data_IF_428534774539
#
_entry.id   IF_428534774539
#
_cell.length_a   1.000
_cell.length_b   1.000
_cell.length_c   1.000
_cell.angle_alpha   90.00
_cell.angle_beta   90.00
_cell.angle_gamma   90.00
#
_symmetry.space_group_name_H-M   'P 1'
#
loop_
_entity.id
_entity.type
_entity.pdbx_description
1 polymer ?
#
# COMPACT_ATOMS: atom_id res chain seq x y z
N UNK A 1 18.64 -102.94 15.01
CA UNK A 1 19.28 -102.15 15.55
C UNK A 1 19.49 -100.93 15.39
N UNK A 2 19.19 -100.02 15.88
CA UNK A 2 19.52 -98.72 16.89
C UNK A 2 21.00 -98.55 16.45
N UNK A 3 21.18 -97.16 16.30
CA UNK A 3 20.88 -96.61 17.54
C UNK A 3 21.58 -94.78 16.94
N UNK A 4 21.52 -93.84 17.84
CA UNK A 4 22.41 -92.70 17.86
C UNK A 4 22.94 -92.38 16.45
N UNK A 5 22.89 -91.11 15.96
CA UNK A 5 23.62 -90.12 15.19
C UNK A 5 22.42 -89.08 15.13
N UNK A 6 21.59 -88.23 15.57
CA UNK A 6 20.51 -87.57 15.34
C UNK A 6 21.07 -86.29 16.84
N UNK A 7 21.98 -86.60 17.55
CA UNK A 7 22.22 -85.25 18.96
C UNK A 7 23.08 -85.00 18.87
N UNK A 8 23.92 -84.55 17.76
CA UNK A 8 24.93 -83.33 17.91
C UNK A 8 25.16 -82.44 16.20
N UNK A 9 24.14 -81.73 16.13
CA UNK A 9 23.57 -80.82 15.14
C UNK A 9 22.39 -79.80 15.62
N UNK A 10 21.94 -79.93 16.77
CA UNK A 10 20.75 -78.96 17.20
C UNK A 10 20.77 -78.17 18.30
N UNK A 11 22.32 -78.37 18.50
CA UNK A 11 22.59 -77.53 19.65
C UNK A 11 23.40 -76.31 19.26
N UNK A 12 24.12 -76.42 18.23
CA UNK A 12 25.00 -75.34 17.96
C UNK A 12 25.08 -74.37 17.31
N UNK A 13 23.30 -74.28 16.76
CA UNK A 13 22.62 -73.40 15.65
C UNK A 13 21.32 -72.80 16.03
N UNK A 14 21.10 -72.82 17.58
CA UNK A 14 20.26 -72.47 18.39
C UNK A 14 20.75 -71.32 19.23
N UNK A 15 21.95 -70.88 19.49
CA UNK A 15 22.64 -69.68 20.21
C UNK A 15 23.87 -69.15 19.64
N UNK A 16 22.78 -68.18 18.64
CA UNK A 16 23.74 -67.09 17.81
C UNK A 16 22.35 -65.85 17.74
N UNK A 17 20.86 -66.60 17.97
CA UNK A 17 19.87 -65.67 18.08
C UNK A 17 19.15 -64.88 19.27
N UNK A 18 20.29 -64.07 19.51
CA UNK A 18 19.24 -62.98 20.78
C UNK A 18 20.51 -62.94 21.58
N UNK A 19 21.67 -61.53 20.74
CA UNK A 19 22.06 -60.84 21.12
C UNK A 19 20.89 -59.13 20.87
N UNK A 20 20.38 -58.72 22.13
CA UNK A 20 19.98 -57.50 21.91
C UNK A 20 20.48 -56.84 21.15
N UNK A 21 19.94 -56.28 20.23
CA UNK A 21 20.26 -55.40 19.30
C UNK A 21 20.21 -54.03 19.86
N UNK A 22 21.02 -53.58 20.36
CA UNK A 22 21.49 -52.46 21.27
C UNK A 22 20.84 -51.53 20.41
N UNK A 23 19.73 -50.93 19.96
CA UNK A 23 19.73 -49.67 19.55
C UNK A 23 20.15 -48.32 19.93
N UNK A 24 21.58 -48.05 19.20
CA UNK A 24 21.87 -46.65 19.42
C UNK A 24 21.16 -46.03 19.67
N UNK A 25 21.38 -45.47 20.72
CA UNK A 25 20.60 -43.95 20.70
C UNK A 25 20.88 -42.79 19.53
N UNK A 26 20.13 -42.39 18.77
CA UNK A 26 20.20 -41.40 17.82
C UNK A 26 21.30 -40.59 18.68
N UNK A 27 22.33 -39.90 17.91
CA UNK A 27 23.03 -38.79 18.11
C UNK A 27 23.18 -37.87 18.16
N UNK A 28 23.34 -36.29 18.95
CA UNK A 28 23.83 -34.95 18.11
C UNK A 28 24.95 -34.89 18.42
N UNK A 29 25.97 -34.61 16.94
CA UNK A 29 27.14 -34.85 16.40
C UNK A 29 27.47 -33.65 16.33
N UNK A 30 26.34 -32.57 15.94
CA UNK A 30 27.24 -31.13 15.94
C UNK A 30 26.21 -29.96 15.99
N UNK A 31 26.60 -29.40 16.79
CA UNK A 31 26.04 -27.81 16.97
C UNK A 31 26.68 -26.86 16.10
N UNK A 32 25.93 -25.53 15.31
CA UNK A 32 26.69 -24.65 13.97
C UNK A 32 25.52 -23.59 14.37
N UNK A 33 25.76 -22.35 14.19
CA UNK A 33 24.68 -21.36 13.81
C UNK A 33 25.01 -20.30 13.06
N UNK A 34 24.19 -19.64 11.91
CA UNK A 34 24.15 -18.54 11.17
C UNK A 34 23.14 -17.68 11.41
N UNK A 35 23.94 -16.45 11.27
CA UNK A 35 23.60 -14.82 11.81
C UNK A 35 23.44 -14.49 10.27
N UNK A 36 21.99 -13.65 9.97
CA UNK A 36 21.17 -12.92 8.83
C UNK A 36 20.82 -12.43 8.98
N UNK A 37 20.52 -10.91 8.01
CA UNK A 37 19.40 -10.04 8.56
C UNK A 37 17.79 -10.33 8.81
N UNK A 38 17.64 -11.59 8.64
CA UNK A 38 15.95 -12.19 8.69
C UNK A 38 15.79 -12.94 9.80
N UNK A 39 16.82 -13.75 10.26
CA UNK A 39 17.26 -14.75 11.29
C UNK A 39 18.34 -15.06 11.98
N UNK A 40 18.51 -15.24 13.31
CA UNK A 40 19.81 -16.29 13.51
C UNK A 40 18.98 -17.58 13.43
N UNK A 41 19.72 -18.63 12.93
CA UNK A 41 19.43 -20.38 12.70
C UNK A 41 20.73 -21.19 13.74
N UNK A 42 20.23 -22.07 14.00
CA UNK A 42 20.70 -23.03 14.74
C UNK A 42 20.49 -24.54 14.12
N UNK A 43 21.40 -25.25 14.03
CA UNK A 43 21.51 -26.25 13.17
C UNK A 43 22.40 -27.60 14.43
N UNK A 44 21.34 -28.45 14.25
CA UNK A 44 22.13 -29.62 15.23
C UNK A 44 22.00 -30.95 14.27
N UNK A 45 23.49 -31.53 13.53
CA UNK A 45 22.93 -32.29 13.13
C UNK A 45 22.50 -34.01 13.88
N UNK A 46 21.63 -34.65 13.24
CA UNK A 46 21.82 -36.33 14.13
C UNK A 46 22.25 -37.08 12.84
N UNK A 47 22.51 -38.72 13.67
CA UNK A 47 22.85 -39.40 12.73
C UNK A 47 21.82 -40.10 12.20
N UNK A 48 20.45 -39.94 12.58
CA UNK A 48 19.60 -40.61 12.35
C UNK A 48 18.28 -39.36 12.03
N UNK A 49 16.96 -39.55 12.09
CA UNK A 49 15.62 -38.74 12.10
C UNK A 49 15.34 -39.23 13.79
N UNK A 50 15.13 -38.25 14.45
CA UNK A 50 15.13 -37.82 15.69
C UNK A 50 13.42 -37.05 15.90
N UNK A 51 12.85 -37.69 16.69
CA UNK A 51 11.86 -36.71 17.61
C UNK A 51 12.74 -35.77 18.46
N UNK A 52 11.52 -34.54 17.96
CA UNK A 52 11.82 -33.53 18.97
C UNK A 52 10.42 -32.91 19.59
N UNK A 53 10.49 -32.20 20.89
CA UNK A 53 9.03 -31.20 21.23
C UNK A 53 10.10 -29.96 21.53
N UNK A 54 9.31 -28.68 20.72
CA UNK A 54 9.94 -27.47 21.20
C UNK A 54 8.64 -26.65 21.96
N UNK A 55 9.49 -25.96 23.15
CA UNK A 55 8.57 -24.99 23.80
C UNK A 55 9.02 -23.53 24.40
N UNK A 56 8.42 -22.48 24.46
CA UNK A 56 8.73 -21.33 24.98
C UNK A 56 8.92 -20.96 26.58
N UNK A 57 9.55 -20.57 26.80
CA UNK A 57 9.75 -20.71 28.71
C UNK A 57 10.09 -19.46 28.69
N UNK A 58 9.12 -17.85 28.77
CA UNK A 58 9.62 -16.87 28.92
C UNK A 58 10.57 -16.22 27.60
N UNK A 59 11.61 -15.66 28.15
CA UNK A 59 12.34 -15.21 26.88
C UNK A 59 13.70 -16.65 26.46
N UNK A 60 13.09 -17.53 26.50
CA UNK A 60 13.76 -18.67 25.93
C UNK A 60 13.10 -19.92 25.39
N UNK A 61 13.74 -19.97 24.51
CA UNK A 61 13.90 -21.67 23.54
C UNK A 61 14.01 -22.83 24.21
N UNK A 62 13.27 -23.54 24.14
CA UNK A 62 13.69 -25.06 25.02
C UNK A 62 13.21 -26.24 23.79
N UNK A 63 14.52 -27.04 23.51
CA UNK A 63 14.00 -28.32 22.26
C UNK A 63 14.82 -29.11 23.11
N UNK A 64 13.39 -30.44 23.23
CA UNK A 64 13.97 -31.81 23.71
C UNK A 64 13.87 -32.08 22.95
N UNK A 65 14.92 -32.83 22.90
CA UNK A 65 15.74 -34.01 21.79
C UNK A 65 15.44 -35.29 22.13
N UNK A 66 15.04 -36.12 21.28
CA UNK A 66 14.89 -37.51 21.45
C UNK A 66 16.45 -38.45 20.85
N UNK A 67 17.72 -37.80 21.33
CA UNK A 67 18.99 -38.37 20.86
C UNK A 67 20.09 -37.78 21.52
N UNK A 68 21.03 -38.61 22.32
CA UNK A 68 22.25 -38.16 23.11
C UNK A 68 22.56 -37.61 22.82
N UNK A 69 23.11 -36.46 24.00
CA UNK A 69 24.76 -35.59 22.99
C UNK A 69 26.08 -36.21 24.12
N UNK A 70 27.36 -36.67 23.59
CA UNK A 70 28.27 -37.17 24.37
C UNK A 70 28.99 -36.29 25.24
N UNK A 71 28.85 -34.59 25.08
CA UNK A 71 29.36 -33.53 25.82
C UNK A 71 28.70 -32.55 25.59
N UNK A 72 27.98 -31.63 26.15
CA UNK A 72 27.61 -30.38 26.66
C UNK A 72 28.32 -29.83 25.86
N UNK A 73 27.64 -28.88 24.80
CA UNK A 73 28.25 -27.89 23.65
C UNK A 73 27.47 -26.71 23.88
N UNK A 74 28.26 -25.64 23.89
CA UNK A 74 27.67 -23.97 24.13
C UNK A 74 28.61 -23.27 22.71
N UNK A 75 27.63 -22.78 22.31
CA UNK A 75 28.24 -21.67 21.13
C UNK A 75 28.13 -20.65 21.56
N UNK A 76 29.27 -19.56 21.26
CA UNK A 76 29.45 -18.05 21.65
C UNK A 76 28.76 -17.48 20.59
N UNK A 77 27.56 -17.30 20.09
CA UNK A 77 26.65 -16.39 19.17
C UNK A 77 27.10 -15.08 19.62
N UNK A 78 27.45 -14.33 18.03
CA UNK A 78 27.76 -12.84 18.45
C UNK A 78 26.39 -12.46 18.01
N UNK A 79 25.06 -12.39 18.57
CA UNK A 79 24.06 -11.78 17.94
C UNK A 79 23.42 -11.10 18.50
N UNK A 80 22.75 -9.28 18.44
CA UNK A 80 22.04 -8.61 19.47
C UNK A 80 20.86 -9.72 20.13
N UNK A 81 19.88 -10.83 19.45
CA UNK A 81 18.63 -11.05 19.83
C UNK A 81 19.36 -12.44 20.74
N UNK A 82 20.74 -12.73 20.70
CA UNK A 82 20.98 -14.05 21.28
C UNK A 82 21.62 -13.56 22.51
N UNK A 83 21.51 -14.28 23.59
CA UNK A 83 22.23 -14.17 25.20
C UNK A 83 23.17 -15.84 25.21
N UNK A 84 22.66 -17.15 25.30
CA UNK A 84 23.22 -18.06 25.18
C UNK A 84 22.14 -19.15 24.48
N UNK A 85 23.19 -20.28 23.88
CA UNK A 85 23.08 -21.58 22.94
C UNK A 85 23.80 -22.72 23.65
N UNK A 86 23.06 -23.25 24.36
CA UNK A 86 23.63 -24.46 24.84
C UNK A 86 22.58 -25.57 24.93
N UNK A 87 23.10 -26.58 24.22
CA UNK A 87 22.90 -27.90 23.81
C UNK A 87 23.62 -28.70 25.11
N UNK A 88 22.64 -29.59 26.28
CA UNK A 88 23.22 -30.67 27.14
C UNK A 88 22.01 -31.37 27.01
N UNK A 89 22.39 -32.26 27.91
CA UNK A 89 22.36 -33.63 28.39
C UNK A 89 21.38 -33.67 28.94
N UNK A 90 19.70 -34.67 28.99
CA UNK A 90 18.25 -34.79 29.41
C UNK A 90 18.14 -35.90 29.83
N UNK A 91 19.26 -37.00 30.51
CA UNK A 91 19.23 -38.56 30.30
C UNK A 91 19.97 -39.38 29.29
N UNK A 92 20.18 -40.37 29.33
CA UNK A 92 20.61 -41.21 28.66
C UNK A 92 20.64 -41.18 27.26
N UNK A 93 19.93 -40.86 26.58
CA UNK A 93 19.12 -40.86 25.29
C UNK A 93 18.38 -39.72 24.85
N UNK A 94 18.27 -38.72 25.48
CA UNK A 94 17.65 -37.64 25.45
C UNK A 94 18.70 -36.17 25.39
N UNK A 95 18.43 -35.33 24.79
CA UNK A 95 19.52 -33.94 25.13
C UNK A 95 18.39 -32.35 24.73
N UNK A 96 18.65 -31.61 25.45
CA UNK A 96 18.20 -30.42 25.69
C UNK A 96 18.57 -29.15 25.28
N UNK A 97 18.26 -28.58 23.77
CA UNK A 97 19.00 -27.09 23.66
C UNK A 97 18.03 -26.01 24.32
N UNK A 98 18.61 -25.56 24.98
CA UNK A 98 18.34 -23.98 25.61
C UNK A 98 19.13 -22.83 24.76
N UNK A 99 18.01 -22.04 24.18
CA UNK A 99 18.23 -20.65 23.84
C UNK A 99 17.62 -19.65 24.68
N UNK A 100 18.46 -18.74 25.13
CA UNK A 100 18.05 -17.51 25.80
C UNK A 100 18.36 -16.60 24.83
N UNK A 101 17.30 -15.67 24.88
CA UNK A 101 17.36 -14.66 24.51
C UNK A 101 17.01 -13.34 25.05
N UNK A 102 17.65 -12.02 24.51
CA UNK A 102 17.76 -10.83 25.11
C UNK A 102 16.70 -10.26 25.06
N UNK A 103 15.26 -10.73 23.74
CA UNK A 103 13.82 -9.91 23.88
C UNK A 103 13.46 -11.39 23.65
N UNK A 104 11.81 -11.43 23.58
CA UNK A 104 11.14 -12.71 22.91
C UNK A 104 10.95 -12.54 21.23
N UNK A 105 11.53 -13.40 20.76
CA UNK A 105 11.09 -13.90 19.53
C UNK A 105 9.84 -14.76 18.71
N UNK A 106 9.96 -14.48 17.99
CA UNK A 106 9.12 -16.03 16.78
C UNK A 106 9.80 -16.39 16.61
N UNK A 107 10.13 -17.97 16.37
CA UNK A 107 10.58 -18.89 15.90
C UNK A 107 10.10 -19.64 15.36
N UNK A 108 10.92 -20.82 14.70
CA UNK A 108 10.36 -22.14 14.41
C UNK A 108 11.23 -23.57 14.32
N UNK A 109 10.72 -24.61 14.72
CA UNK A 109 11.72 -25.96 14.89
C UNK A 109 11.17 -26.93 14.11
N UNK A 110 12.20 -27.37 12.86
CA UNK A 110 11.84 -28.30 11.87
C UNK A 110 12.77 -29.07 11.54
N UNK A 111 12.79 -30.85 11.79
CA UNK A 111 13.79 -31.41 11.08
C UNK A 111 13.85 -31.56 9.02
N UNK A 112 15.20 -31.78 8.98
CA UNK A 112 15.55 -31.49 7.72
C UNK A 112 15.93 -33.34 7.46
N UNK A 113 16.38 -33.44 6.43
CA UNK A 113 16.42 -34.82 6.11
C UNK A 113 17.84 -34.89 5.11
N UNK A 114 18.46 -35.68 4.66
CA UNK A 114 20.16 -35.85 4.00
C UNK A 114 20.99 -34.34 4.08
N UNK A 115 21.31 -34.41 4.68
CA UNK A 115 21.63 -34.90 6.13
C UNK A 115 20.75 -34.79 7.64
N UNK A 116 20.17 -35.74 8.42
CA UNK A 116 18.98 -35.13 9.18
C UNK A 116 19.93 -34.55 10.05
N UNK A 117 18.99 -33.52 10.28
CA UNK A 117 19.20 -32.14 11.37
C UNK A 117 17.82 -31.72 11.72
N UNK A 118 18.36 -31.20 13.12
CA UNK A 118 17.42 -30.44 13.77
C UNK A 118 17.52 -28.82 13.43
N UNK A 119 16.63 -28.10 12.61
CA UNK A 119 17.14 -26.65 12.79
C UNK A 119 16.03 -26.03 13.28
N UNK A 120 16.72 -24.99 13.91
CA UNK A 120 15.92 -23.83 14.98
C UNK A 120 16.15 -22.25 14.30
N UNK A 121 15.13 -21.83 13.76
CA UNK A 121 14.96 -20.40 13.01
C UNK A 121 14.51 -19.48 14.11
N UNK A 122 15.52 -18.25 14.27
CA UNK A 122 14.69 -17.45 15.49
C UNK A 122 14.65 -16.00 14.52
N UNK A 123 13.77 -15.80 14.29
CA UNK A 123 12.69 -14.28 13.05
C UNK A 123 13.76 -13.19 14.24
N UNK A 124 14.10 -12.18 13.27
CA UNK A 124 14.23 -10.66 13.75
C UNK A 124 13.15 -10.13 13.90
N UNK A 125 12.45 -10.07 12.78
CA UNK A 125 11.56 -9.10 12.71
C UNK A 125 9.65 -10.50 12.96
N UNK A 126 9.35 -9.67 13.79
CA UNK A 126 7.75 -10.14 14.10
C UNK A 126 7.13 -10.36 12.85
N UNK A 127 6.37 -11.47 12.24
CA UNK A 127 5.82 -11.28 11.30
C UNK A 127 4.07 -11.29 12.27
N UNK A 128 3.41 -10.60 11.64
CA UNK A 128 2.04 -10.18 12.41
C UNK A 128 1.39 -9.92 11.24
N UNK A 129 -0.01 -10.54 10.82
CA UNK A 129 -1.38 -10.63 10.00
C UNK A 129 -2.66 -10.90 10.73
N UNK A 130 -2.97 -9.28 11.05
CA UNK A 130 -4.99 -9.21 12.00
C UNK A 130 -5.46 -8.39 11.15
N UNK A 131 -6.53 -8.96 10.68
CA UNK A 131 -7.95 -8.77 9.77
C UNK A 131 -9.03 -8.69 10.82
N UNK A 132 -9.18 -7.78 10.77
CA UNK A 132 -10.96 -7.32 11.20
C UNK A 132 -12.30 -6.33 10.43
N UNK A 133 -12.78 -7.71 10.35
CA UNK A 133 -14.13 -7.10 9.71
C UNK A 133 -14.70 -6.11 10.59
N UNK A 134 -15.31 -4.78 9.49
CA UNK A 134 -15.75 -3.97 10.32
C UNK A 134 -17.10 -3.36 10.02
N UNK A 135 -17.43 -4.39 9.09
CA UNK A 135 -18.87 -4.25 8.67
C UNK A 135 -19.28 -4.16 7.53
N UNK A 136 -20.64 -4.04 7.18
CA UNK A 136 -20.90 -3.87 5.83
C UNK A 136 -20.18 -3.93 4.44
N UNK A 137 -19.49 -4.83 4.40
CA UNK A 137 -18.05 -5.13 3.18
C UNK A 137 -17.04 -4.52 3.56
N UNK A 138 -16.64 -3.60 4.55
CA UNK A 138 -15.04 -3.42 4.84
C UNK A 138 -14.71 -4.12 5.50
N UNK A 139 -13.50 -4.46 5.18
CA UNK A 139 -12.25 -4.94 6.33
C UNK A 139 -10.88 -4.10 6.33
N UNK A 140 -10.57 -4.61 7.46
CA UNK A 140 -9.11 -3.87 8.10
C UNK A 140 -8.20 -4.97 8.09
N UNK A 141 -6.51 -5.06 7.58
CA UNK A 141 -5.96 -5.47 7.94
C UNK A 141 -4.48 -5.08 8.31
N UNK A 142 -4.24 -5.11 9.41
CA UNK A 142 -2.71 -4.79 10.04
C UNK A 142 -1.78 -5.46 9.59
N UNK A 143 -1.22 -5.34 8.90
CA UNK A 143 0.40 -6.42 8.60
C UNK A 143 1.59 -6.28 8.33
N UNK A 144 2.02 -6.59 9.58
CA UNK A 144 4.03 -6.65 9.72
C UNK A 144 4.64 -7.79 9.60
N UNK A 145 5.44 -7.43 8.13
CA UNK A 145 5.93 -8.68 7.47
C UNK A 145 7.72 -8.03 7.53
N UNK A 146 8.12 -9.42 6.82
CA UNK A 146 9.52 -9.20 6.75
C UNK A 146 10.08 -9.51 5.35
N UNK A 147 10.41 -8.19 5.06
CA UNK A 147 10.80 -8.19 3.54
C UNK A 147 12.10 -8.50 3.00
N UNK A 148 12.74 -9.33 3.61
CA UNK A 148 14.14 -10.27 3.58
C UNK A 148 15.08 -9.22 4.05
N UNK A 149 14.39 -8.69 5.62
CA UNK A 149 15.38 -8.49 6.65
C UNK A 149 15.49 -6.91 6.62
N UNK A 150 14.04 -6.72 6.32
CA UNK A 150 13.48 -5.20 6.12
C UNK A 150 12.10 -5.50 6.76
N UNK A 151 11.89 -4.69 8.01
CA UNK A 151 10.57 -4.57 8.22
C UNK A 151 9.77 -3.50 7.60
N UNK A 152 8.29 -3.66 7.60
CA UNK A 152 7.08 -3.58 6.89
C UNK A 152 6.07 -3.62 7.97
N UNK A 153 5.61 -2.34 8.00
CA UNK A 153 4.67 -2.13 8.62
C UNK A 153 3.24 -1.61 7.62
N UNK A 154 1.93 -2.55 7.19
CA UNK A 154 0.99 -1.79 6.44
C UNK A 154 -0.26 -2.12 7.04
N UNK A 155 -1.25 -1.23 6.41
CA UNK A 155 -2.10 -0.81 7.03
C UNK A 155 -3.03 -1.46 6.01
N UNK A 156 -4.36 -2.37 5.62
CA UNK A 156 -5.33 -2.02 4.49
C UNK A 156 -6.73 -2.43 4.80
N UNK A 157 -6.93 -1.17 3.57
CA UNK A 157 -8.77 -2.00 3.82
C UNK A 157 -8.71 -2.34 2.19
N UNK A 158 -9.96 -3.47 2.63
CA UNK A 158 -10.49 -4.21 1.63
C UNK A 158 -12.11 -3.92 1.47
N UNK A 159 -12.31 -3.13 0.79
CA UNK A 159 -14.00 -3.04 0.21
C UNK A 159 -14.76 -3.52 -0.88
N UNK A 160 -15.61 -4.43 -0.31
CA UNK A 160 -16.47 -5.64 -1.17
C UNK A 160 -17.13 -4.88 -2.22
N UNK A 161 -17.58 -5.28 -3.49
CA UNK A 161 -18.46 -4.40 -4.54
C UNK A 161 -19.55 -4.54 -3.85
N UNK A 162 -20.28 -5.30 -3.36
CA UNK A 162 -21.70 -5.06 -2.69
C UNK A 162 -21.54 -4.38 -1.24
N UNK A 163 -20.22 -3.31 -0.41
CA UNK A 163 -20.40 -2.74 0.64
C UNK A 163 -21.37 -2.18 0.31
N UNK A 164 -21.41 -1.45 2.17
CA UNK A 164 -22.56 -0.13 2.34
C UNK A 164 -22.03 1.16 1.90
N UNK A 165 -20.87 0.92 1.39
CA UNK A 165 -19.55 2.44 1.16
C UNK A 165 -19.78 2.91 -0.08
N UNK A 166 -19.44 4.13 -0.56
CA UNK A 166 -19.29 5.01 -1.66
C UNK A 166 -17.80 5.64 -1.48
N UNK A 167 -16.88 4.99 -2.27
CA UNK A 167 -15.40 5.52 -2.48
C UNK A 167 -15.76 6.90 -3.20
N UNK A 168 -15.53 8.08 -2.21
CA UNK A 168 -15.75 9.63 -2.80
C UNK A 168 -13.99 10.27 -2.48
N UNK A 169 -13.50 10.98 -3.57
CA UNK A 169 -12.44 11.95 -3.47
C UNK A 169 -13.14 13.32 -2.22
N UNK A 170 -12.32 13.78 -1.90
CA UNK A 170 -12.66 15.28 -1.04
C UNK A 170 -11.52 15.71 -1.19
N UNK A 171 -11.77 17.20 -1.28
CA UNK A 171 -10.50 18.02 -0.83
C UNK A 171 -10.16 17.81 0.81
N UNK A 172 -8.67 18.25 0.86
CA UNK A 172 -8.76 18.20 2.61
C UNK A 172 -8.69 19.00 3.30
N UNK A 173 -8.40 20.09 2.51
CA UNK A 173 -9.50 22.01 3.42
C UNK A 173 -11.09 21.54 3.31
N UNK A 174 -11.90 20.56 2.96
CA UNK A 174 -13.19 20.49 3.01
C UNK A 174 -14.37 21.01 1.97
N UNK A 175 -13.98 22.47 2.33
CA UNK A 175 -15.04 23.91 1.49
C UNK A 175 -14.33 24.08 0.68
N UNK A 176 -13.23 23.46 -0.03
CA UNK A 176 -12.28 24.68 -0.83
C UNK A 176 -11.72 24.17 -1.38
N UNK A 177 -10.34 24.18 -2.63
CA UNK A 177 -9.22 23.63 -2.72
C UNK A 177 -8.57 23.84 -1.98
N UNK A 178 -7.35 23.35 -2.12
CA UNK A 178 -6.19 23.20 -0.90
C UNK A 178 -5.89 22.46 0.16
N UNK A 179 -4.94 22.29 1.36
CA UNK A 179 -4.28 21.55 1.81
C UNK A 179 -5.17 21.30 3.28
N UNK A 180 -5.38 19.86 4.05
CA UNK A 180 -6.02 19.86 5.36
C UNK A 180 -5.54 18.97 5.77
N UNK A 181 -5.67 18.48 6.94
CA UNK A 181 -5.81 17.57 7.89
C UNK A 181 -6.20 16.51 7.69
N UNK A 182 -6.53 15.27 6.86
CA UNK A 182 -7.25 14.01 6.79
C UNK A 182 -8.13 13.79 7.77
N UNK A 183 -7.69 13.77 9.13
CA UNK A 183 -8.24 13.43 10.12
C UNK A 183 -9.34 14.20 10.54
N UNK A 184 -9.34 15.67 10.58
CA UNK A 184 -10.03 16.80 10.50
C UNK A 184 -11.28 16.98 9.44
N UNK A 185 -11.08 16.59 8.23
CA UNK A 185 -11.60 16.30 7.05
C UNK A 185 -12.24 15.22 7.08
N UNK A 186 -12.21 13.84 7.30
CA UNK A 186 -12.64 12.69 7.77
C UNK A 186 -13.71 12.59 8.95
N UNK A 187 -13.47 13.73 10.11
CA UNK A 187 -14.19 13.90 10.94
C UNK A 187 -15.62 14.83 11.04
N UNK A 188 -15.11 15.54 9.97
CA UNK A 188 -16.44 17.12 9.65
C UNK A 188 -17.28 16.37 8.65
N UNK A 189 -16.26 15.56 7.69
CA UNK A 189 -16.96 14.91 6.42
C UNK A 189 -17.98 13.37 6.94
N UNK A 190 -17.94 12.91 8.04
CA UNK A 190 -18.27 12.19 8.20
C UNK A 190 -17.94 10.66 7.81
N UNK A 191 -16.64 10.34 7.23
CA UNK A 191 -16.21 9.77 6.74
C UNK A 191 -16.19 8.39 7.29
N UNK A 192 -16.65 7.15 7.25
CA UNK A 192 -15.92 5.74 7.92
C UNK A 192 -14.35 5.24 7.74
N UNK A 193 -13.86 5.91 7.14
CA UNK A 193 -12.28 5.56 6.66
C UNK A 193 -12.27 6.69 5.58
N UNK A 194 -10.46 6.91 5.68
CA UNK A 194 -9.99 7.34 4.72
C UNK A 194 -8.46 7.41 4.20
N UNK A 195 -7.95 7.77 2.93
CA UNK A 195 -6.75 7.68 2.77
C UNK A 195 -6.19 8.97 1.52
N UNK A 196 -5.08 9.31 2.41
CA UNK A 196 -4.79 10.99 1.12
C UNK A 196 -4.60 9.97 -0.17
N UNK A 197 -4.38 10.66 -0.76
CA UNK A 197 -4.69 10.30 -2.32
C UNK A 197 -4.03 11.50 -3.77
N UNK A 198 -4.61 12.08 -4.57
CA UNK A 198 -3.65 12.84 -5.45
C UNK A 198 -2.31 13.40 -4.79
N UNK A 199 -1.43 13.90 -6.16
CA UNK A 199 -0.34 15.18 -5.90
C UNK A 199 -0.96 16.10 -5.25
N UNK A 200 0.14 16.84 -5.15
CA UNK A 200 -0.21 18.30 -4.79
C UNK A 200 0.99 18.85 -4.67
N UNK A 201 0.75 20.24 -5.29
CA UNK A 201 2.09 21.33 -5.44
C UNK A 201 2.04 21.93 -3.97
N UNK A 202 3.11 23.26 -3.50
CA UNK A 202 2.96 23.81 -2.73
C UNK A 202 2.42 24.90 -1.89
N UNK A 203 1.21 25.02 -2.95
CA UNK A 203 0.17 25.74 -2.79
C UNK A 203 -1.27 24.78 -2.59
N UNK A 204 -0.76 23.48 -2.73
CA UNK A 204 -1.36 22.64 -2.64
C UNK A 204 -3.23 22.41 -3.55
N UNK A 205 -1.86 22.88 -5.19
CA UNK A 205 -2.99 22.39 -6.63
C UNK A 205 -2.53 21.39 -6.67
N UNK A 206 -3.73 20.38 -6.96
CA UNK A 206 -3.96 18.96 -7.19
C UNK A 206 -3.23 19.11 -8.82
N UNK A 207 -1.97 18.04 -8.79
CA UNK A 207 -1.43 17.83 -9.69
C UNK A 207 -2.02 16.03 -10.37
N UNK A 208 -2.31 16.11 -10.93
CA UNK A 208 -3.45 14.97 -11.83
C UNK A 208 -5.09 15.23 -12.29
N UNK A 209 -5.84 14.24 -12.87
CA UNK A 209 -6.95 14.67 -13.18
C UNK A 209 -8.18 14.20 -11.99
N UNK A 210 -8.89 14.97 -11.82
CA UNK A 210 -9.55 15.18 -10.58
C UNK A 210 -11.43 15.24 -11.04
N UNK A 211 -11.90 14.37 -10.73
CA UNK A 211 -13.55 14.70 -11.11
C UNK A 211 -14.14 14.10 -9.99
N UNK A 212 -15.23 14.49 -9.32
CA UNK A 212 -15.59 14.47 -8.54
C UNK A 212 -17.27 14.52 -8.76
N UNK A 213 -18.10 13.32 -8.69
CA UNK A 213 -19.77 13.21 -9.46
C UNK A 213 -19.77 13.61 -11.24
N UNK A 214 -18.69 13.52 -11.53
CA UNK A 214 -18.96 14.29 -12.87
C UNK A 214 -18.06 15.68 -13.22
N UNK A 215 -17.80 16.33 -12.60
CA UNK A 215 -17.21 17.45 -12.13
C UNK A 215 -15.92 17.71 -11.90
N UNK A 216 -14.81 18.44 -12.57
CA UNK A 216 -13.79 18.76 -12.60
C UNK A 216 -13.14 19.55 -11.73
N UNK A 217 -11.81 18.83 -10.92
CA UNK A 217 -11.20 19.98 -9.70
C UNK A 217 -10.39 19.55 -10.06
N UNK A 218 -9.66 19.05 -10.76
CA UNK A 218 -7.81 18.87 -11.74
C UNK A 218 -7.78 18.37 -12.31
N UNK A 219 -6.91 19.17 -13.08
CA UNK A 219 -6.55 18.47 -14.79
C UNK A 219 -5.08 18.26 -14.88
N UNK A 220 -4.43 16.88 -15.36
CA UNK A 220 -3.19 16.85 -16.16
C UNK A 220 -3.27 16.48 -17.51
N UNK A 221 -2.50 17.09 -18.21
CA UNK A 221 -2.76 17.21 -19.86
C UNK A 221 -1.35 15.51 -19.86
N UNK A 222 -0.36 15.19 -19.05
CA UNK A 222 0.28 13.83 -19.46
C UNK A 222 -0.67 12.84 -19.03
N UNK A 223 -0.74 11.84 -19.68
CA UNK A 223 -1.08 10.59 -19.89
C UNK A 223 -0.71 9.51 -18.82
N UNK A 224 -1.52 10.05 -17.50
CA UNK A 224 -1.14 9.21 -16.06
C UNK A 224 -2.39 8.75 -16.03
N UNK A 225 -1.95 7.31 -15.16
CA UNK A 225 -2.77 6.69 -14.71
C UNK A 225 -3.94 7.34 -13.37
N UNK A 226 -5.30 6.42 -13.62
CA UNK A 226 -5.91 7.10 -12.47
C UNK A 226 -7.31 5.94 -12.14
N UNK A 227 -7.85 5.92 -10.60
CA UNK A 227 -8.60 5.12 -10.52
C UNK A 227 -10.09 6.10 -10.72
N UNK A 228 -10.30 5.16 -11.48
CA UNK A 228 -11.81 5.55 -11.73
C UNK A 228 -13.03 4.77 -11.43
N UNK A 229 -14.40 5.50 -11.34
CA UNK A 229 -15.44 5.16 -11.34
C UNK A 229 -16.25 5.36 -12.39
N UNK A 230 -17.16 4.16 -12.99
CA UNK A 230 -17.96 4.81 -13.99
C UNK A 230 -18.92 3.59 -14.10
N UNK A 231 -20.31 4.06 -14.02
CA UNK A 231 -21.14 3.22 -13.62
C UNK A 231 -21.20 2.35 -12.54
N UNK A 232 -20.86 3.12 -11.40
CA UNK A 232 -20.43 2.21 -10.14
C UNK A 232 -19.64 1.51 -10.07
N UNK A 233 -18.46 1.46 -10.95
CA UNK A 233 -17.44 0.15 -11.27
C UNK A 233 -16.17 0.81 -11.00
N UNK A 234 -15.64 0.24 -10.21
CA UNK A 234 -14.27 0.85 -9.61
C UNK A 234 -12.87 0.33 -11.10
N UNK A 235 -12.24 1.04 -11.38
CA UNK A 235 -11.30 0.18 -12.21
C UNK A 235 -10.15 0.88 -12.24
N UNK A 236 -9.11 0.74 -12.50
CA UNK A 236 -7.64 1.57 -12.80
C UNK A 236 -7.36 1.39 -14.39
N UNK A 237 -7.71 2.98 -14.66
CA UNK A 237 -7.25 3.38 -16.25
C UNK A 237 -5.48 4.21 -16.35
N UNK A 238 -5.18 3.83 -17.72
CA UNK A 238 -3.80 4.37 -17.99
C UNK A 238 -3.80 5.23 -18.88
N UNK A 239 -3.18 6.02 -19.08
CA UNK A 239 -2.74 7.12 -20.34
C UNK A 239 -4.03 8.08 -20.24
N UNK A 240 -4.59 8.76 -19.20
CA UNK A 240 -5.48 9.08 -19.37
C UNK A 240 -4.66 10.85 -19.09
N UNK A 241 -4.93 11.71 -20.14
CA UNK A 241 -4.42 12.95 -20.60
C UNK A 241 -5.42 14.57 -21.04
N UNK A 242 -5.70 15.17 -20.37
CA UNK A 242 -6.46 16.12 -20.30
C UNK A 242 -6.59 16.49 -21.32
N UNK A 243 -7.83 16.90 -21.93
CA UNK A 243 -7.84 17.84 -23.11
C UNK A 243 -8.66 18.72 -23.24
N UNK A 244 -8.98 20.09 -22.66
CA UNK A 244 -10.31 21.12 -22.41
C UNK A 244 -9.63 22.04 -23.28
N UNK A 245 -11.29 23.07 -23.33
CA UNK A 245 -11.40 24.09 -24.45
C UNK A 245 -12.60 24.65 -24.13
N UNK A 246 -12.57 25.78 -24.23
CA UNK A 246 -13.55 26.89 -24.03
C UNK A 246 -14.13 27.39 -26.06
N UNK A 247 -15.39 27.21 -25.86
CA UNK A 247 -15.87 27.22 -27.39
C UNK A 247 -16.81 28.57 -27.52
N UNK A 248 -16.04 29.35 -28.22
CA UNK A 248 -16.72 30.49 -28.40
C UNK A 248 -17.39 30.86 -29.85
N UNK A 249 -18.36 29.81 -30.21
CA UNK A 249 -19.15 30.10 -31.40
C UNK A 249 -19.21 31.42 -31.98
N UNK A 250 -19.41 32.83 -31.48
CA UNK A 250 -19.59 34.59 -31.42
C UNK A 250 -18.44 34.35 -32.68
N UNK A 251 -17.38 34.06 -32.08
CA UNK A 251 -15.80 34.60 -32.80
C UNK A 251 -15.41 33.62 -33.44
N UNK A 252 -15.83 32.63 -33.66
CA UNK A 252 -15.27 31.03 -34.31
C UNK A 252 -13.62 30.45 -33.80
N UNK A 253 -13.79 30.88 -32.23
CA UNK A 253 -12.52 30.56 -31.66
C UNK A 253 -12.60 29.63 -30.59
N UNK A 254 -11.68 28.65 -30.87
CA UNK A 254 -11.25 28.08 -29.21
C UNK A 254 -10.66 28.24 -29.00
N UNK A 255 -10.45 28.56 -27.30
CA UNK A 255 -9.73 28.77 -26.45
C UNK A 255 -8.83 26.86 -25.61
N UNK A 256 -7.85 27.18 -25.73
CA UNK A 256 -7.40 25.94 -24.76
C UNK A 256 -7.04 26.23 -23.44
N UNK A 257 -7.64 25.19 -22.79
CA UNK A 257 -7.57 25.00 -21.31
C UNK A 257 -6.56 24.55 -20.50
N UNK A 258 -5.50 25.68 -19.88
CA UNK A 258 -4.32 25.55 -19.27
C UNK A 258 -4.55 25.10 -18.14
N UNK A 259 -5.77 24.97 -17.22
CA UNK A 259 -5.68 24.93 -15.68
C UNK A 259 -6.88 24.45 -15.49
N UNK A 260 -7.38 24.28 -14.29
CA UNK A 260 -8.45 24.32 -13.35
C UNK A 260 -8.58 24.20 -11.81
N UNK A 261 -9.13 25.13 -11.43
CA UNK A 261 -9.46 25.36 -10.38
C UNK A 261 -7.73 25.96 -9.49
N UNK A 262 -6.70 26.27 -10.36
CA UNK A 262 -5.45 26.70 -9.36
C UNK A 262 -4.91 28.42 -10.13
N UNK A 263 -4.38 29.18 -9.42
CA UNK A 263 -4.05 30.13 -9.48
C UNK A 263 -3.60 30.66 -11.34
N UNK A 264 -4.18 31.48 -11.82
CA UNK A 264 -4.11 31.93 -13.25
C UNK A 264 -2.37 32.44 -13.13
N UNK A 265 -1.69 32.31 -14.21
CA UNK A 265 -0.65 32.69 -14.41
C UNK A 265 -0.61 33.16 -15.80
N UNK A 266 0.50 33.47 -16.61
CA UNK A 266 0.77 34.48 -17.83
C UNK A 266 0.27 33.27 -18.94
N UNK A 267 -0.41 34.21 -19.93
CA UNK A 267 -1.09 33.10 -21.17
C UNK A 267 -1.68 32.28 -20.76
N UNK A 268 -2.14 32.07 -20.04
CA UNK A 268 -3.63 30.94 -19.33
C UNK A 268 -4.67 31.17 -19.58
N UNK A 269 -5.56 30.02 -19.62
CA UNK A 269 -6.66 30.01 -19.49
C UNK A 269 -7.08 29.01 -18.84
N UNK A 270 -7.71 29.06 -17.31
CA UNK A 270 -8.25 28.59 -16.33
C UNK A 270 -9.43 28.68 -16.19
N UNK A 271 -10.25 27.31 -15.51
CA UNK A 271 -11.65 26.93 -15.65
C UNK A 271 -11.31 27.23 -14.03
N UNK A 272 -12.72 28.15 -13.30
CA UNK A 272 -12.45 28.00 -12.25
C UNK A 272 -14.15 27.16 -11.66
N UNK A 273 -14.27 26.60 -11.41
CA UNK A 273 -15.62 25.65 -10.40
C UNK A 273 -15.85 25.93 -9.07
N UNK A 274 -17.04 25.48 -8.52
CA UNK A 274 -17.25 25.43 -7.33
C UNK A 274 -16.39 25.11 -6.22
N UNK A 275 -15.92 24.35 -6.66
CA UNK A 275 -14.56 23.59 -5.81
C UNK A 275 -13.70 24.49 -5.11
N UNK A 276 -13.64 25.49 -6.41
CA UNK A 276 -12.10 26.38 -5.99
C UNK A 276 -12.36 27.31 -4.61
N UNK A 277 -13.10 27.55 -4.08
CA UNK A 277 -13.65 28.26 -3.13
C UNK A 277 -14.69 29.62 -3.33
N UNK A 278 -15.11 30.92 -2.56
CA UNK A 278 -16.11 31.99 -2.67
C UNK A 278 -15.53 32.67 -4.15
N UNK A 279 -14.62 32.37 -4.58
CA UNK A 279 -14.00 33.59 -5.56
C UNK A 279 -12.71 32.75 -6.30
N UNK A 280 -12.54 33.60 -7.25
CA UNK A 280 -11.83 33.20 -8.17
C UNK A 280 -10.14 33.75 -7.99
N UNK A 281 -9.68 34.41 -6.95
CA UNK A 281 -8.93 35.01 -6.26
C UNK A 281 -7.58 35.43 -7.21
N UNK A 282 -8.11 35.54 -8.52
CA UNK A 282 -7.47 36.39 -9.43
C UNK A 282 -7.10 37.75 -9.32
N UNK A 283 -6.03 38.42 -9.95
CA UNK A 283 -6.24 39.99 -10.34
C UNK A 283 -6.46 40.25 -11.49
N UNK A 284 -6.25 41.78 -11.42
CA UNK A 284 -6.93 42.57 -12.62
C UNK A 284 -5.81 42.35 -14.42
N UNK A 285 -5.28 41.46 -14.03
CA UNK A 285 -4.51 41.45 -15.79
C UNK A 285 -4.66 40.21 -15.94
N UNK A 286 -6.26 40.63 -16.22
CA UNK A 286 -6.76 39.70 -17.08
C UNK A 286 -7.80 39.64 -17.16
N UNK A 287 -8.90 38.82 -18.25
CA UNK A 287 -10.09 39.03 -18.28
C UNK A 287 -10.93 37.57 -17.73
N UNK A 288 -12.00 37.70 -16.71
CA UNK A 288 -12.88 36.80 -16.32
C UNK A 288 -14.48 36.70 -17.16
N UNK A 289 -14.69 35.23 -17.24
CA UNK A 289 -15.96 35.49 -17.99
C UNK A 289 -16.99 33.93 -17.24
N UNK A 290 -17.93 34.36 -16.88
CA UNK A 290 -18.61 33.70 -16.29
C UNK A 290 -19.84 32.64 -17.24
N UNK A 291 -19.77 31.54 -17.66
CA UNK A 291 -20.29 30.50 -18.59
C UNK A 291 -21.78 30.18 -17.76
N UNK A 292 -22.93 30.31 -18.03
CA UNK A 292 -23.94 30.07 -17.43
C UNK A 292 -25.13 30.01 -17.97
N UNK A 293 -25.56 28.44 -18.07
CA UNK A 293 -26.67 27.83 -19.31
C UNK A 293 -26.12 27.65 -20.54
N UNK A 294 -24.82 27.57 -20.44
CA UNK A 294 -24.83 27.19 -21.80
C UNK A 294 -24.29 29.22 -22.54
N UNK A 295 -23.85 29.92 -21.46
CA UNK A 295 -24.23 31.56 -22.10
C UNK A 295 -22.84 32.60 -21.70
N UNK A 296 -22.49 33.54 -21.60
CA UNK A 296 -21.69 34.57 -21.40
C UNK A 296 -22.96 35.15 -20.07
N UNK A 297 -22.38 34.87 -19.26
CA UNK A 297 -23.47 35.86 -18.09
C UNK A 297 -23.02 37.17 -17.31
N UNK A 298 -21.58 36.63 -17.85
CA UNK A 298 -20.56 37.85 -17.05
C UNK A 298 -19.52 38.36 -17.69
N UNK A 299 -18.68 39.23 -17.66
CA UNK A 299 -17.77 39.80 -17.85
C UNK A 299 -17.03 40.78 -17.32
N UNK A 300 -15.70 40.19 -16.98
CA UNK A 300 -15.01 41.30 -16.14
C UNK A 300 -13.31 41.72 -16.16
N UNK A 301 -12.70 42.57 -15.88
CA UNK A 301 -11.71 42.79 -16.32
C UNK A 301 -10.98 43.22 -14.73
N UNK A 302 -11.85 42.93 -13.76
CA UNK A 302 -11.44 43.46 -12.57
C UNK A 302 -10.40 42.19 -11.54
N UNK A 303 -10.45 40.81 -12.25
CA UNK A 303 -10.53 39.84 -11.50
C UNK A 303 -11.62 39.42 -10.66
N UNK A 304 -10.81 38.41 -9.96
CA UNK A 304 -11.57 37.64 -8.19
C UNK A 304 -13.17 37.62 -8.32
N UNK A 305 -13.87 37.20 -9.14
CA UNK A 305 -14.65 37.32 -9.76
C UNK A 305 -15.82 35.88 -8.50
N UNK A 306 -17.15 36.26 -8.21
CA UNK A 306 -17.76 34.96 -6.79
C UNK A 306 -17.99 34.25 -7.67
N UNK A 307 -17.76 32.97 -7.58
CA UNK A 307 -18.14 31.89 -7.82
C UNK A 307 -19.07 31.00 -7.11
N UNK A 308 -20.33 30.47 -8.08
CA UNK A 308 -21.58 30.09 -7.85
C UNK A 308 -21.71 28.88 -8.07
N UNK A 309 -22.55 27.94 -7.64
CA UNK A 309 -22.10 26.44 -8.05
C UNK A 309 -23.12 26.26 -9.50
N UNK A 310 -23.72 27.02 -9.93
CA UNK A 310 -24.43 26.13 -11.12
C UNK A 310 -23.74 27.17 -12.49
N UNK A 311 -22.50 27.48 -12.08
CA UNK A 311 -21.84 28.51 -13.45
C UNK A 311 -20.15 28.03 -13.34
N UNK A 312 -19.61 27.76 -14.42
CA UNK A 312 -18.35 28.16 -14.38
C UNK A 312 -17.46 29.31 -14.52
N UNK A 313 -15.86 29.61 -14.87
CA UNK A 313 -15.83 31.03 -14.80
C UNK A 313 -14.42 31.09 -15.55
N UNK A 314 -14.38 31.26 -16.61
CA UNK A 314 -13.20 30.99 -17.25
C UNK A 314 -12.34 32.45 -17.10
N UNK A 315 -11.10 32.30 -16.63
CA UNK A 315 -10.27 33.32 -16.83
C UNK A 315 -9.04 33.31 -17.56
N UNK A 316 -8.75 34.50 -18.31
CA UNK A 316 -7.75 34.24 -19.35
C UNK A 316 -7.07 35.29 -19.12
N UNK A 317 -5.84 35.01 -19.63
CA UNK A 317 -4.22 36.11 -19.30
C UNK A 317 -4.17 36.35 -20.92
N UNK A 318 -3.29 37.50 -20.96
CA UNK A 318 -2.51 37.60 -21.92
C UNK A 318 -3.42 37.75 -23.45
N UNK A 319 -3.61 37.52 -24.85
CA UNK A 319 -3.42 37.40 -25.90
C UNK A 319 -5.18 36.63 -25.63
N UNK A 320 -5.04 35.52 -24.69
CA UNK A 320 -6.62 35.03 -24.46
C UNK A 320 -7.54 35.97 -23.72
N UNK A 321 -7.16 36.43 -22.48
CA UNK A 321 -7.94 37.71 -22.21
C UNK A 321 -8.51 38.86 -23.33
N UNK A 322 -7.83 38.98 -24.45
CA UNK A 322 -7.89 40.02 -25.31
C UNK A 322 -9.12 39.28 -25.99
N UNK A 323 -9.10 38.19 -26.45
CA UNK A 323 -10.00 37.36 -26.84
C UNK A 323 -11.86 37.41 -26.40
N UNK A 324 -11.06 37.12 -24.75
CA UNK A 324 -12.91 36.94 -24.04
C UNK A 324 -13.22 38.25 -23.76
N UNK A 325 -12.68 39.43 -23.60
CA UNK A 325 -12.75 41.19 -23.82
C UNK A 325 -13.82 41.47 -25.16
N UNK A 326 -13.66 40.77 -26.09
CA UNK A 326 -14.77 41.14 -27.33
C UNK A 326 -16.26 40.77 -27.01
N UNK A 327 -16.33 39.06 -26.53
CA UNK A 327 -17.45 38.90 -26.08
C UNK A 327 -18.40 39.66 -25.71
N UNK A 328 -19.69 39.50 -25.48
CA UNK A 328 -20.92 39.97 -25.13
C UNK A 328 -21.74 39.31 -24.91
N UNK A 329 -22.41 40.07 -23.40
CA UNK A 329 -23.36 39.05 -22.55
C UNK A 329 -24.62 38.58 -23.48
N UNK A 330 -24.73 37.20 -22.93
CA UNK A 330 -25.76 36.33 -24.17
C UNK A 330 -25.37 35.45 -25.33
N UNK A 331 -23.87 35.71 -25.34
CA UNK A 331 -23.24 35.27 -26.32
C UNK A 331 -22.98 33.24 -25.74
N UNK A 332 -23.52 32.67 -26.71
CA UNK A 332 -23.03 31.25 -26.67
C UNK A 332 -21.75 30.77 -26.55
N UNK A 333 -21.32 30.42 -25.35
CA UNK A 333 -19.88 29.82 -24.99
C UNK A 333 -20.39 28.39 -24.05
N UNK A 334 -18.79 27.57 -24.25
CA UNK A 334 -19.41 25.69 -23.66
C UNK A 334 -17.69 25.75 -23.42
N UNK A 335 -17.71 24.82 -22.35
CA UNK A 335 -16.00 24.23 -21.73
C UNK A 335 -16.74 22.60 -22.22
N UNK A 336 -15.40 22.00 -23.53
CA UNK A 336 -15.59 20.85 -23.43
C UNK A 336 -14.35 20.12 -22.80
N UNK A 337 -14.36 19.21 -22.39
CA UNK A 337 -13.43 18.62 -21.67
C UNK A 337 -13.27 17.01 -21.95
N UNK A 338 -12.13 16.39 -22.38
CA UNK A 338 -11.61 14.94 -22.35
C UNK A 338 -10.82 14.62 -21.93
N UNK A 339 -10.84 13.51 -21.70
CA UNK A 339 -9.42 12.34 -21.28
C UNK A 339 -9.05 11.51 -22.51
N UNK A 340 -9.82 11.96 -23.50
CA UNK A 340 -9.18 11.11 -24.77
C UNK A 340 -9.98 9.24 -24.38
N UNK A 341 -11.04 9.20 -23.39
CA UNK A 341 -11.13 7.74 -23.30
C UNK A 341 -12.94 8.20 -22.52
N UNK A 342 -13.85 7.76 -23.56
CA UNK A 342 -15.33 7.67 -23.11
C UNK A 342 -15.80 7.08 -21.95
N UNK A 343 -14.90 6.29 -21.10
CA UNK A 343 -15.46 5.58 -20.01
C UNK A 343 -15.28 6.78 -18.80
N UNK A 344 -13.92 7.19 -19.02
CA UNK A 344 -13.61 8.04 -17.93
C UNK A 344 -14.13 9.20 -18.50
N UNK A 345 -14.50 9.99 -19.26
CA UNK A 345 -14.48 11.42 -19.87
C UNK A 345 -16.22 11.08 -19.16
N UNK A 346 -17.20 9.94 -18.82
CA UNK A 346 -19.08 10.05 -18.53
C UNK A 346 -18.98 9.76 -16.91
N UNK A 347 -17.19 9.15 -16.36
CA UNK A 347 -17.03 8.42 -15.23
C UNK A 347 -17.69 9.61 -13.59
N UNK A 348 -18.34 9.22 -12.98
CA UNK A 348 -18.63 10.00 -11.61
C UNK A 348 -17.47 10.39 -10.96
N UNK A 349 -16.13 9.65 -10.89
CA UNK A 349 -15.15 9.87 -10.13
C UNK A 349 -13.75 9.58 -11.04
N UNK A 350 -12.74 10.03 -11.62
CA UNK A 350 -11.14 10.01 -11.55
C UNK A 350 -10.81 10.10 -10.85
N UNK A 351 -9.43 9.43 -10.38
CA UNK A 351 -8.62 10.41 -9.51
C UNK A 351 -7.37 9.50 -9.75
N UNK A 352 -6.75 10.51 -10.13
CA UNK A 352 -5.40 11.04 -10.81
C UNK A 352 -4.47 11.02 -10.20
N UNK A 353 -3.54 9.88 -9.77
CA UNK A 353 -1.59 10.12 -9.48
C UNK A 353 -0.87 9.40 -10.24
N UNK A 354 -0.83 8.37 -9.84
CA UNK A 354 0.67 7.50 -10.60
C UNK A 354 1.62 6.75 -9.69
N UNK A 355 2.46 6.33 -10.38
CA UNK A 355 2.10 5.36 -11.14
C UNK A 355 1.36 4.15 -11.09
N UNK A 356 0.68 3.77 -11.91
CA UNK A 356 0.46 2.06 -12.20
C UNK A 356 1.59 1.43 -11.81
N UNK A 357 0.86 0.48 -11.19
CA UNK A 357 1.83 -0.64 -10.38
C UNK A 357 1.61 -1.82 -10.81
N UNK A 358 0.33 -2.42 -10.96
CA UNK A 358 -0.46 -3.52 -11.55
C UNK A 358 -1.16 -3.31 -12.66
N UNK A 359 -0.75 -4.24 -13.84
CA UNK A 359 -1.94 -4.21 -15.12
C UNK A 359 -2.08 -5.98 -15.46
N UNK A 360 -3.30 -6.23 -15.38
CA UNK A 360 -3.17 -7.60 -15.71
C UNK A 360 -3.27 -8.88 -14.71
N UNK A 361 -3.07 -8.73 -13.44
CA UNK A 361 -2.45 -9.51 -12.30
C UNK A 361 -0.97 -9.34 -12.25
N UNK A 362 -0.29 -8.62 -13.28
CA UNK A 362 1.30 -8.79 -13.17
C UNK A 362 2.04 -6.86 -13.03
N UNK A 363 3.20 -7.12 -12.22
CA UNK A 363 3.98 -6.14 -12.05
C UNK A 363 3.79 -5.34 -13.35
N UNK A 364 3.80 -3.68 -13.20
CA UNK A 364 4.10 -2.78 -14.46
C UNK A 364 4.24 -1.97 -13.77
N UNK A 365 5.21 -1.40 -13.15
CA UNK A 365 5.88 0.03 -12.78
C UNK A 365 5.87 1.23 -13.38
N UNK A 366 4.91 1.89 -13.98
CA UNK A 366 5.07 3.11 -15.24
C UNK A 366 5.62 4.01 -15.01
N UNK A 367 6.76 4.15 -13.90
CA UNK A 367 7.20 5.39 -13.42
C UNK A 367 7.97 6.28 -14.73
N UNK A 368 8.29 5.75 -15.27
CA UNK A 368 8.92 6.26 -16.76
C UNK A 368 8.00 6.76 -17.74
N UNK A 369 7.36 6.00 -18.22
CA UNK A 369 6.11 6.42 -19.13
C UNK A 369 5.49 7.73 -18.46
N UNK A 370 4.77 7.54 -17.22
CA UNK A 370 3.71 8.70 -16.73
C UNK A 370 5.05 9.98 -16.12
N UNK A 371 5.96 10.04 -16.19
CA UNK A 371 6.98 11.25 -16.11
C UNK A 371 6.75 11.47 -14.50
N UNK A 372 7.06 10.20 -13.47
CA UNK A 372 6.89 10.46 -12.26
C UNK A 372 8.20 11.02 -11.91
N UNK A 373 8.26 11.92 -11.00
CA UNK A 373 9.49 12.50 -10.38
C UNK A 373 9.98 11.71 -9.66
N UNK A 374 11.61 11.63 -9.87
CA UNK A 374 12.36 10.45 -9.29
C UNK A 374 12.78 10.13 -7.35
N UNK A 375 12.18 11.23 -6.54
CA UNK A 375 12.06 11.89 -5.34
C UNK A 375 10.48 10.74 -4.77
N UNK A 376 10.07 10.55 -6.03
CA UNK A 376 8.95 9.46 -6.17
C UNK A 376 8.83 8.13 -6.53
N UNK A 377 9.72 8.48 -7.50
CA UNK A 377 9.94 6.52 -8.13
C UNK A 377 11.40 6.07 -7.70
N UNK A 378 12.19 6.60 -7.00
CA UNK A 378 12.96 5.97 -6.50
C UNK A 378 13.08 5.75 -5.28
N UNK A 379 13.72 4.53 -4.91
CA UNK A 379 14.35 3.96 -3.59
C UNK A 379 12.93 4.42 -2.60
N UNK A 380 12.71 3.96 -0.87
CA UNK A 380 11.85 3.27 -0.40
C UNK A 380 11.23 4.76 0.54
N UNK A 381 9.97 4.90 0.71
CA UNK A 381 9.25 5.71 1.56
C UNK A 381 7.97 4.87 2.04
N UNK A 382 7.38 5.67 2.99
CA UNK A 382 5.67 5.70 3.30
C UNK A 382 4.93 5.63 1.62
N UNK A 383 4.47 4.68 1.75
CA UNK A 383 3.30 4.79 0.34
C UNK A 383 1.82 4.81 0.83
N UNK A 384 0.89 5.21 -0.24
CA UNK A 384 -0.53 5.04 -0.20
C UNK A 384 -0.74 4.29 -1.56
N UNK A 385 -1.75 3.70 -1.93
CA UNK A 385 -1.60 3.28 -3.28
C UNK A 385 -3.26 2.15 -3.11
N UNK A 386 -3.60 2.31 -4.39
CA UNK A 386 -5.12 1.64 -4.66
C UNK A 386 -5.21 0.60 -5.39
N UNK A 387 -6.15 -0.38 -5.77
CA UNK A 387 -6.37 -1.61 -6.57
C UNK A 387 -6.94 -1.84 -6.50
N UNK A 388 -7.82 -3.15 -7.51
CA UNK A 388 -9.00 -3.36 -7.83
C UNK A 388 -8.58 -5.15 -7.67
N UNK A 389 -9.42 -5.66 -7.25
CA UNK A 389 -9.29 -7.26 -7.67
C UNK A 389 -10.23 -7.74 -8.90
N UNK A 390 -9.94 -8.60 -9.60
CA UNK A 390 -10.82 -9.44 -10.36
C UNK A 390 -12.71 -9.22 -10.42
N UNK A 391 -13.05 -9.29 -9.23
CA UNK A 391 -14.44 -8.91 -8.19
C UNK A 391 -14.95 -8.23 -8.14
N UNK A 392 -13.94 -6.77 -8.35
CA UNK A 392 -14.44 -5.60 -8.01
C UNK A 392 -14.17 -4.95 -6.70
N UNK A 393 -13.77 -6.42 -6.10
CA UNK A 393 -13.12 -5.58 -4.62
C UNK A 393 -11.92 -4.24 -4.29
N UNK A 394 -11.88 -3.65 -3.70
CA UNK A 394 -11.08 -2.18 -3.84
C UNK A 394 -10.32 -2.34 -2.79
N UNK A 395 -8.92 -2.16 -3.11
CA UNK A 395 -7.22 -2.87 -2.13
C UNK A 395 -7.25 -1.32 -2.08
N UNK A 396 -6.90 -1.03 -0.45
CA UNK A 396 -6.68 0.40 -0.73
C UNK A 396 -5.29 -0.38 0.52
N UNK A 397 -4.04 0.31 0.10
CA UNK A 397 -2.77 -0.09 1.49
C UNK A 397 -2.23 1.04 1.46
N UNK A 398 -2.20 1.32 3.04
CA UNK A 398 -0.48 2.53 3.30
C UNK A 398 0.51 1.68 4.26
N UNK A 399 1.34 1.95 3.90
CA UNK A 399 2.93 1.39 4.85
C UNK A 399 3.57 2.58 5.05
N UNK A 400 3.79 2.04 6.16
CA UNK A 400 4.86 3.06 7.10
C UNK A 400 6.00 3.07 6.66
N UNK A 401 6.72 4.27 6.82
CA UNK A 401 8.42 3.98 6.42
C UNK A 401 9.35 5.32 7.18
N UNK A 402 10.56 5.48 6.92
CA UNK A 402 11.36 6.19 7.63
C UNK A 402 11.60 5.88 9.13
N UNK A 403 11.02 5.49 9.16
CA UNK A 403 11.09 4.26 11.08
C UNK A 403 12.29 2.97 11.49
N UNK A 404 12.67 3.02 12.39
CA UNK A 404 13.56 1.62 12.22
C UNK A 404 12.73 -0.28 12.55
N UNK A 405 11.36 0.32 12.73
CA UNK A 405 10.28 -0.86 12.65
C UNK A 405 9.91 -0.64 11.82
N UNK A 406 9.53 0.03 10.63
CA UNK A 406 8.99 0.08 9.44
C UNK A 406 9.46 1.12 8.83
N UNK A 407 10.57 0.33 7.38
CA UNK A 407 11.54 1.34 6.12
C UNK A 407 10.85 1.81 5.05
N UNK A 408 9.52 0.82 4.97
CA UNK A 408 8.82 1.64 3.49
C UNK A 408 9.49 0.66 2.31
N UNK A 409 8.39 1.43 1.16
CA UNK A 409 8.78 0.30 0.63
C UNK A 409 9.10 0.98 -0.90
N UNK A 410 9.82 0.36 -1.63
CA UNK A 410 10.10 1.03 -3.35
C UNK A 410 8.28 0.56 -4.35
N UNK A 411 8.73 1.39 -4.94
CA UNK A 411 7.28 1.11 -6.02
C UNK A 411 7.21 -0.25 -6.30
N UNK A 412 7.84 -0.90 -6.39
CA UNK A 412 8.05 -2.34 -7.51
C UNK A 412 7.23 -3.28 -6.36
N UNK A 413 8.17 -3.04 -5.12
CA UNK A 413 7.66 -3.78 -3.72
C UNK A 413 5.90 -3.65 -3.28
N UNK A 414 5.35 -2.05 -3.39
CA UNK A 414 4.45 -2.04 -3.53
C UNK A 414 3.37 -2.51 -4.57
N UNK A 415 3.97 -3.03 -6.06
CA UNK A 415 3.20 -4.07 -6.92
C UNK A 415 3.50 -5.57 -6.35
N UNK A 416 4.15 -5.46 -5.86
CA UNK A 416 4.58 -7.19 -5.32
C UNK A 416 2.72 -7.55 -4.09
N UNK A 417 3.28 -6.16 -3.42
CA UNK A 417 2.13 -6.73 -1.90
C UNK A 417 0.98 -6.19 -2.73
N UNK A 418 0.65 -5.52 -3.90
CA UNK A 418 -1.00 -5.17 -4.20
C UNK A 418 -1.05 -6.69 -5.23
N UNK A 419 -0.44 -7.08 -6.11
CA UNK A 419 -0.64 -8.68 -6.82
C UNK A 419 -1.18 -9.96 -5.43
N UNK A 420 0.01 -9.58 -4.24
CA UNK A 420 -0.16 -10.52 -2.95
C UNK A 420 -1.53 -10.62 -2.14
N UNK A 421 -2.08 -9.21 -2.64
CA UNK A 421 -3.48 -8.73 -1.85
C UNK A 421 -4.52 -9.51 -3.13
N UNK A 422 -4.31 -9.31 -3.92
CA UNK A 422 -5.23 -10.17 -5.31
C UNK A 422 -5.86 -8.90 -6.50
N UNK A 423 -4.94 -8.33 -6.63
CA UNK A 423 -5.31 -6.93 -6.94
C UNK A 423 -5.01 -7.42 -8.30
N UNK A 424 -5.98 -6.95 -9.81
CA UNK A 424 -5.31 -7.38 -10.54
C UNK A 424 -5.25 -6.25 -11.52
N UNK A 425 -5.31 -4.88 -11.10
CA UNK A 425 -4.52 -3.52 -11.65
C UNK A 425 -4.45 -2.69 -10.20
N UNK A 426 -3.52 -1.90 -10.05
CA UNK A 426 -3.34 -1.02 -9.14
C UNK A 426 -2.15 -0.23 -9.43
N UNK A 427 -2.15 1.11 -8.60
CA UNK A 427 -1.78 2.26 -8.62
C UNK A 427 -1.30 3.04 -7.52
N UNK A 428 -0.27 4.07 -7.28
CA UNK A 428 0.32 4.35 -6.55
C UNK A 428 -0.11 5.74 -6.41
N UNK A 429 -0.63 6.33 -5.08
CA UNK A 429 -0.94 7.61 -4.29
C UNK A 429 0.08 8.06 -4.16
N UNK A 430 -0.17 9.60 -3.84
CA UNK A 430 0.88 9.90 -3.25
C UNK A 430 1.55 9.24 -1.28
N UNK A 431 2.46 9.58 -2.09
CA UNK A 431 3.37 9.17 -0.19
C UNK A 431 4.15 9.81 0.69
N UNK A 432 5.26 9.41 0.81
CA UNK A 432 6.26 9.81 2.00
C UNK A 432 5.59 10.56 3.63
N UNK A 433 5.41 11.89 3.93
CA UNK A 433 4.73 12.07 4.92
C UNK A 433 3.04 12.72 4.95
N UNK A 434 2.68 12.36 3.32
CA UNK A 434 1.42 12.37 3.28
C UNK A 434 0.28 10.80 3.47
N UNK A 435 1.24 10.00 3.01
CA UNK A 435 1.03 8.91 3.50
C UNK A 435 0.42 8.52 5.18
N UNK A 436 -1.68 8.08 4.97
CA UNK A 436 -2.26 8.05 6.38
C UNK A 436 -3.46 7.81 5.81
N UNK A 437 -3.40 6.72 6.46
CA UNK A 437 -5.36 5.88 6.76
C UNK A 437 -5.47 6.59 8.14
N UNK A 438 -7.24 6.55 8.20
CA UNK A 438 -7.76 7.17 8.86
C UNK A 438 -9.12 5.96 9.13
N UNK A 439 -9.35 5.54 10.16
CA UNK A 439 -10.46 4.70 10.07
C UNK A 439 -11.14 4.76 11.67
N UNK A 440 -12.48 5.34 11.74
CA UNK A 440 -13.44 5.39 13.02
C UNK A 440 -12.82 6.39 13.84
N UNK A 441 -12.33 7.36 13.11
CA UNK A 441 -11.76 8.78 13.83
C UNK A 441 -10.46 8.51 14.13
N UNK A 442 -9.51 7.74 13.95
CA UNK A 442 -8.57 6.97 14.32
C UNK A 442 -7.60 7.17 12.97
N UNK A 443 -6.00 7.69 13.25
CA UNK A 443 -5.23 7.40 12.36
C UNK A 443 -4.65 6.10 13.18
N UNK A 444 -4.38 5.18 12.03
CA UNK A 444 -3.80 3.34 12.25
C UNK A 444 -2.45 3.61 12.27
N UNK A 445 -2.01 4.30 11.05
CA UNK A 445 -0.61 4.28 11.11
C UNK A 445 0.54 5.57 11.63
N UNK A 446 1.64 5.49 11.37
CA UNK A 446 2.63 6.52 11.79
C UNK A 446 2.74 7.55 10.47
N UNK A 447 2.13 8.66 11.13
CA UNK A 447 2.81 9.43 10.02
C UNK A 447 4.44 9.96 9.85
N UNK A 448 4.77 10.21 8.96
CA UNK A 448 6.41 9.64 9.06
C UNK A 448 7.16 11.17 9.24
N UNK A 449 6.33 12.16 9.02
CA UNK A 449 7.06 13.83 10.03
C UNK A 449 7.10 13.47 11.16
N UNK A 450 6.49 12.88 11.85
CA UNK A 450 6.41 12.80 13.34
C UNK A 450 5.00 13.20 14.15
N UNK A 451 4.08 13.91 12.94
CA UNK A 451 2.66 13.94 12.62
C UNK A 451 2.39 14.38 11.23
N UNK A 452 0.61 13.69 11.22
CA UNK A 452 -0.17 13.94 10.04
C UNK A 452 0.38 15.38 9.39
N UNK A 453 0.04 15.12 7.83
CA UNK A 453 0.73 16.68 6.84
C UNK A 453 -0.35 16.73 6.33
N UNK A 454 -0.83 18.16 5.97
CA UNK A 454 -2.04 18.77 5.48
C UNK A 454 -1.69 18.05 3.91
N UNK A 455 -2.80 17.56 3.41
CA UNK A 455 -2.73 16.76 2.10
C UNK A 455 -3.74 17.63 1.40
N UNK A 456 -3.99 17.54 -0.15
CA UNK A 456 -5.31 18.78 -0.93
C UNK A 456 -5.98 17.79 -1.23
N UNK A 457 -6.01 16.02 -1.48
CA UNK A 457 -6.90 15.48 -1.61
C UNK A 457 -7.21 14.17 -0.57
N UNK A 458 -8.51 13.72 0.02
CA UNK A 458 -8.26 12.51 0.33
C UNK A 458 -9.67 11.92 -0.36
N UNK A 459 -9.37 9.80 -0.33
CA UNK A 459 -10.16 9.17 -0.87
C UNK A 459 -10.82 8.59 0.88
N UNK A 460 -12.54 9.02 0.85
CA UNK A 460 -12.93 8.62 1.87
C UNK A 460 -13.81 7.18 1.50
N UNK A 461 -14.65 6.86 2.50
CA UNK A 461 -15.75 5.81 2.65
C UNK A 461 -16.41 6.23 2.95
N UNK A 462 -17.98 6.42 2.30
CA UNK A 462 -19.04 7.32 2.84
C UNK A 462 -20.43 6.36 2.87
N UNK A 463 -21.38 6.77 4.20
CA UNK A 463 -21.98 5.64 4.17
C UNK A 463 -23.12 5.75 2.69
N UNK A 464 -23.35 4.67 2.04
CA UNK A 464 -24.38 4.82 0.77
C UNK A 464 -26.37 5.35 1.44
N UNK A 465 -26.17 5.03 2.73
CA UNK A 465 -27.57 4.78 3.38
C UNK A 465 -27.14 6.76 4.07
N UNK A 466 -27.85 7.91 3.22
CA UNK A 466 -28.33 8.70 3.96
C UNK A 466 -30.16 8.83 3.81
#
# INVERSE_FOLDING_TARGET
MLQTKYFLKIILTALLILLPVQAWAATVNKMRYSSSPTRVRIVLDTDEKVKYKDEKQGSSIVVNIDAAVAKEMSEKVKDPIIKSVVLKKDGRKASKLVVSLNKEQQYKVFALQQPNRIVLDIYRILVTKNTVNQGKGLQYTFWQDDMEGLPIQMHILEVAPNSDYKILPFSGAIDRNGRGRLLKAVNTLGAKAAVNASYFDTSGWIIGNLKIDGEWLGMEDKGRSAFVIADGKPQIMKDLAYNGSVMLPALGVKLHVKGINRERIAEDVVIYTHYFGPSTRTNNFGCEVRIKDGKVAEISKAGNLRIDKNSVIVSAHGTNAKILEQLQIGDRASVQQTLGNTVADKAEVVLGAGPMLVEDGKRNVRSVSEQIAGDIAYGRAPRTAIGVKKDGTVVILVADGRRTNSVGMTLDEVARYMIKLGAVSALNFDGGGSSEMVLNNKILNNPSDGNERAVSVGLGLFSKKN
#
